data_IF_554396552924
#
_entry.id   IF_554396552924
#
_cell.length_a   1.000
_cell.length_b   1.000
_cell.length_c   1.000
_cell.angle_alpha   90.00
_cell.angle_beta   90.00
_cell.angle_gamma   90.00
#
_symmetry.space_group_name_H-M   'P 1'
#
loop_
_entity.id
_entity.type
_entity.pdbx_description
1 polymer ?
#
# COMPACT_ATOMS: atom_id res chain seq x y z
N UNK A 1 3.79 -36.08 -23.68
CA UNK A 1 3.61 -35.03 -23.84
C UNK A 1 3.64 -34.72 -22.67
N UNK A 2 4.58 -33.22 -22.30
CA UNK A 2 4.57 -32.95 -20.92
C UNK A 2 4.00 -31.79 -20.44
N UNK A 3 3.58 -32.09 -19.72
CA UNK A 3 2.01 -31.34 -18.67
C UNK A 3 1.99 -29.66 -19.04
N UNK A 4 1.97 -29.00 -19.91
CA UNK A 4 2.33 -27.88 -20.01
C UNK A 4 1.19 -26.68 -19.00
N UNK A 5 0.57 -27.29 -17.97
CA UNK A 5 -0.33 -26.56 -16.90
C UNK A 5 0.17 -26.65 -15.39
N UNK A 6 0.96 -27.36 -15.26
CA UNK A 6 1.60 -26.82 -14.32
C UNK A 6 2.37 -25.09 -14.12
N UNK A 7 3.33 -25.06 -15.72
CA UNK A 7 4.15 -23.79 -15.78
C UNK A 7 2.89 -22.35 -15.66
N UNK A 8 1.92 -22.81 -15.72
CA UNK A 8 0.55 -21.49 -15.69
C UNK A 8 -0.17 -21.44 -14.07
N UNK A 9 -0.33 -22.24 -13.39
CA UNK A 9 -0.01 -21.93 -12.31
C UNK A 9 0.62 -21.30 -11.15
N UNK A 10 2.28 -21.28 -12.03
CA UNK A 10 2.60 -20.57 -11.03
C UNK A 10 3.52 -19.51 -11.23
N UNK A 11 2.65 -18.81 -12.42
CA UNK A 11 2.85 -17.71 -12.83
C UNK A 11 1.64 -16.32 -12.52
N UNK A 12 0.33 -16.94 -11.85
CA UNK A 12 -0.70 -16.50 -11.50
C UNK A 12 -0.52 -15.74 -10.13
N UNK A 13 0.51 -16.25 -9.01
CA UNK A 13 0.61 -15.52 -7.99
C UNK A 13 1.91 -14.41 -8.36
N UNK A 14 2.37 -14.07 -8.99
CA UNK A 14 2.95 -12.73 -8.90
C UNK A 14 2.08 -11.37 -9.68
N UNK A 15 0.87 -11.83 -9.60
CA UNK A 15 0.01 -10.47 -10.31
C UNK A 15 -0.87 -10.22 -9.51
N UNK A 16 -1.03 -10.50 -8.32
CA UNK A 16 -2.10 -10.00 -7.46
C UNK A 16 -2.11 -8.75 -6.40
N UNK A 17 -0.59 -8.11 -6.06
CA UNK A 17 -0.62 -7.01 -5.55
C UNK A 17 -0.99 -5.71 -6.16
N UNK A 18 -1.27 -4.70 -6.00
CA UNK A 18 -1.47 -3.12 -6.10
C UNK A 18 -0.07 -2.77 -6.64
N UNK A 19 1.11 -3.28 -7.42
CA UNK A 19 2.38 -3.67 -7.62
C UNK A 19 2.62 -2.33 -7.49
N UNK A 20 2.38 -1.56 -8.26
CA UNK A 20 3.06 -0.19 -7.91
C UNK A 20 2.52 1.09 -6.58
N UNK A 21 2.23 0.22 -5.74
CA UNK A 21 1.46 1.22 -4.54
C UNK A 21 1.97 0.53 -3.17
N UNK A 22 2.79 1.17 -2.58
CA UNK A 22 2.74 0.42 -1.22
C UNK A 22 2.07 1.63 0.05
N UNK A 23 1.03 0.36 0.47
CA UNK A 23 0.08 1.65 1.22
C UNK A 23 0.31 0.93 2.75
N UNK A 24 0.55 2.32 3.69
CA UNK A 24 0.74 1.96 5.32
C UNK A 24 0.24 2.73 6.45
N UNK A 25 0.30 1.80 7.29
CA UNK A 25 -0.02 2.90 8.71
C UNK A 25 1.15 3.00 9.48
N UNK A 26 1.90 4.28 9.96
CA UNK A 26 2.79 4.49 10.97
C UNK A 26 1.97 4.49 11.89
N UNK A 27 2.20 4.03 13.11
CA UNK A 27 1.45 3.85 14.29
C UNK A 27 2.44 4.60 15.40
N UNK A 28 1.82 5.32 16.18
CA UNK A 28 2.05 5.97 17.63
C UNK A 28 3.40 5.85 18.06
N UNK A 29 3.42 4.47 18.14
CA UNK A 29 4.82 3.74 19.28
C UNK A 29 5.60 3.40 18.29
N UNK A 30 6.14 3.66 16.99
CA UNK A 30 6.79 3.76 16.03
C UNK A 30 7.31 2.66 15.07
N UNK A 31 6.05 1.88 15.05
CA UNK A 31 5.94 0.41 14.38
C UNK A 31 5.31 1.16 13.01
N UNK A 32 5.13 0.56 12.23
CA UNK A 32 4.23 0.40 10.72
C UNK A 32 3.31 -0.91 10.73
N UNK A 33 2.28 -0.77 9.78
CA UNK A 33 1.06 -1.50 9.73
C UNK A 33 1.30 -1.83 8.34
N UNK A 34 1.54 -2.43 7.40
CA UNK A 34 1.59 -2.49 5.68
C UNK A 34 0.44 -3.19 5.33
N UNK A 35 -0.44 -2.40 4.33
CA UNK A 35 -1.78 -2.58 3.96
C UNK A 35 -1.53 -3.41 2.61
N UNK A 36 -0.84 -4.63 2.34
CA UNK A 36 -0.17 -5.27 1.21
C UNK A 36 -1.66 -6.73 1.13
N UNK A 37 -2.87 -5.98 0.76
CA UNK A 37 -3.72 -6.41 0.33
C UNK A 37 -3.65 -7.22 -1.26
N UNK A 38 -4.66 -8.33 -1.65
CA UNK A 38 -4.46 -8.32 -3.10
C UNK A 38 -5.72 -8.15 -3.94
N UNK A 39 -6.84 -7.30 -3.11
CA UNK A 39 -7.71 -6.79 -3.95
C UNK A 39 -8.37 -4.97 -3.26
N UNK A 40 -8.63 -4.13 -3.69
CA UNK A 40 -9.22 -3.10 -2.68
C UNK A 40 -10.42 -2.96 -1.97
N UNK A 41 -10.96 -4.29 -1.91
CA UNK A 41 -12.05 -4.58 -1.08
C UNK A 41 -11.12 -5.25 0.25
N UNK A 42 -10.59 -5.94 0.05
CA UNK A 42 -9.47 -6.23 1.64
C UNK A 42 -8.96 -5.23 1.72
N UNK A 43 -8.14 -4.24 0.94
CA UNK A 43 -8.12 -3.09 1.58
C UNK A 43 -8.49 -1.76 2.38
N UNK A 44 -9.81 -1.90 1.93
CA UNK A 44 -11.12 -1.05 2.08
C UNK A 44 -11.62 -1.50 3.78
N UNK A 45 -11.70 -3.04 3.67
CA UNK A 45 -12.12 -3.58 4.86
C UNK A 45 -11.29 -3.40 5.89
N UNK A 46 -9.82 -3.74 5.58
CA UNK A 46 -8.92 -3.27 7.13
C UNK A 46 -9.08 -1.98 7.49
N UNK A 47 -8.90 -0.76 6.09
CA UNK A 47 -8.90 0.31 6.70
C UNK A 47 -10.36 0.95 7.42
N UNK A 48 -10.92 0.25 7.62
CA UNK A 48 -12.34 0.71 8.56
C UNK A 48 -12.24 -0.27 9.66
N UNK A 49 -11.49 -0.95 10.13
CA UNK A 49 -11.21 -1.73 10.97
C UNK A 49 -10.31 -0.89 12.44
N UNK A 50 -11.06 -1.00 13.40
CA UNK A 50 -9.99 -0.02 14.43
C UNK A 50 -9.15 -0.94 15.49
N UNK A 51 -8.79 -1.65 14.81
CA UNK A 51 -8.03 -3.20 15.69
C UNK A 51 -6.81 -2.91 15.23
N UNK A 52 -5.99 -1.76 15.08
CA UNK A 52 -4.80 -1.77 15.05
C UNK A 52 -3.90 -1.68 15.85
N UNK A 53 -4.02 -2.28 17.56
CA UNK A 53 -3.20 -2.41 18.65
C UNK A 53 -2.86 -0.63 19.22
N UNK A 54 -1.89 -0.35 17.71
CA UNK A 54 -1.96 1.12 18.33
C UNK A 54 -2.42 2.18 17.60
N UNK A 55 -2.77 3.30 17.60
CA UNK A 55 -3.59 4.56 16.76
C UNK A 55 -2.64 4.83 15.22
N UNK A 56 -3.01 4.48 14.52
CA UNK A 56 -2.63 5.50 13.25
C UNK A 56 -2.18 6.91 13.38
N UNK A 57 -0.92 7.04 13.20
CA UNK A 57 -0.58 8.71 13.01
C UNK A 57 -1.34 9.20 11.49
N UNK A 58 -1.04 8.47 10.67
CA UNK A 58 -1.55 8.62 9.35
C UNK A 58 -1.76 7.67 8.10
N UNK A 59 -2.18 7.58 6.96
CA UNK A 59 -2.49 6.54 6.00
C UNK A 59 -1.57 7.18 4.99
N UNK A 60 -0.28 6.55 4.71
CA UNK A 60 0.34 6.71 3.69
C UNK A 60 0.40 5.66 2.11
N UNK A 61 0.16 6.57 1.21
CA UNK A 61 0.26 6.17 -0.17
C UNK A 61 1.80 6.22 -0.95
N UNK A 62 2.55 5.27 -1.09
CA UNK A 62 3.35 5.74 -1.94
C UNK A 62 3.47 4.89 -3.53
N UNK A 63 3.47 6.10 -4.44
CA UNK A 63 4.07 4.75 -5.93
C UNK A 63 4.72 5.53 -6.76
N UNK A 64 5.23 4.56 -7.42
CA UNK A 64 6.49 5.24 -8.91
C UNK A 64 5.69 5.23 -9.74
N UNK A 65 5.72 6.50 -10.59
CA UNK A 65 5.78 7.15 -11.89
C UNK A 65 6.50 6.33 -13.15
N UNK A 66 5.73 5.96 -14.41
CA UNK A 66 6.59 5.62 -15.25
C UNK A 66 8.06 5.89 -15.87
N UNK A 67 8.33 7.57 -15.43
CA UNK A 67 9.63 8.06 -15.11
C UNK A 67 10.14 7.90 -14.33
N UNK A 68 9.53 7.01 -12.96
CA UNK A 68 10.26 6.58 -11.61
C UNK A 68 10.50 7.65 -10.91
N UNK A 69 10.09 9.06 -10.61
CA UNK A 69 9.97 9.21 -9.52
C UNK A 69 8.82 8.54 -8.31
N UNK A 70 9.21 8.99 -7.49
CA UNK A 70 8.27 8.50 -5.90
C UNK A 70 7.25 9.14 -5.80
N UNK A 71 5.97 9.01 -5.45
CA UNK A 71 4.61 10.04 -4.89
C UNK A 71 4.30 9.39 -3.81
N UNK A 72 4.52 10.36 -2.63
CA UNK A 72 4.16 9.95 -1.59
C UNK A 72 2.85 10.81 -1.13
N UNK A 73 1.47 10.65 -0.71
CA UNK A 73 0.28 10.50 -0.24
C UNK A 73 0.20 10.93 0.86
N UNK A 74 0.45 11.15 1.78
CA UNK A 74 0.03 11.22 3.28
C UNK A 74 -1.14 11.79 4.04
N UNK A 75 -2.29 11.43 4.92
CA UNK A 75 -3.79 11.80 4.87
C UNK A 75 -3.03 11.78 6.47
N UNK A 76 -3.08 12.67 7.69
CA UNK A 76 -2.66 12.74 8.92
C UNK A 76 -3.95 12.52 9.54
N UNK A 77 -3.96 11.72 10.61
CA UNK A 77 -4.77 11.41 11.91
C UNK A 77 -4.58 12.15 12.49
N UNK A 78 -5.78 13.25 11.85
CA UNK A 78 -5.74 14.71 13.24
C UNK A 78 -6.70 15.66 12.84
N UNK A 79 -7.75 16.61 12.87
CA UNK A 79 -8.20 17.44 12.93
C UNK A 79 -8.09 18.66 11.42
N UNK A 80 -7.44 18.18 10.87
CA UNK A 80 -6.00 19.08 9.71
C UNK A 80 -7.48 18.13 8.61
N UNK A 81 -7.51 19.44 7.36
CA UNK A 81 -8.63 18.83 6.29
C UNK A 81 -7.63 18.80 5.18
N UNK A 82 -6.48 18.52 5.49
CA UNK A 82 -5.18 18.87 4.60
C UNK A 82 -4.32 17.19 4.04
N UNK A 83 -4.44 16.95 2.91
CA UNK A 83 -3.80 15.97 2.96
C UNK A 83 -2.16 16.50 2.31
N UNK A 84 -1.03 15.99 2.15
CA UNK A 84 -0.03 16.10 1.77
C UNK A 84 0.79 15.21 0.53
N UNK A 85 1.20 15.97 -0.41
CA UNK A 85 1.20 15.28 -1.52
C UNK A 85 2.85 15.79 -1.90
N UNK A 86 3.53 14.66 -1.75
CA UNK A 86 5.50 14.65 -1.57
C UNK A 86 5.78 13.96 -3.31
N UNK A 87 6.32 14.86 -4.66
CA UNK A 87 7.12 14.17 -5.14
C UNK A 87 8.42 14.36 -5.29
N UNK A 88 9.11 13.06 -4.99
CA UNK A 88 11.35 13.02 -5.08
C UNK A 88 11.12 12.93 -6.81
N UNK A 89 12.09 13.74 -7.27
CA UNK A 89 12.78 12.99 -8.48
C UNK A 89 13.91 12.18 -7.86
N UNK A 90 13.91 11.20 -9.09
CA UNK A 90 15.02 10.57 -9.15
C UNK A 90 16.17 11.29 -9.42
N UNK A 91 17.19 10.98 -8.68
CA UNK A 91 18.40 11.44 -8.76
C UNK A 91 19.43 10.65 -9.31
#
# INVERSE_FOLDING_TARGET
MGDTNFLRHSMSLQEKSMKNMNIFLPLVNGSSCDLDYDSGEELISELITDDWGAPPQCLVIEAKTDDGKKVTITIPNSSSDKAAVKIEENS
#
